data_IF_575922901199
#
_entry.id   IF_575922901199
#
_cell.length_a   1.000
_cell.length_b   1.000
_cell.length_c   1.000
_cell.angle_alpha   90.00
_cell.angle_beta   90.00
_cell.angle_gamma   90.00
#
_symmetry.space_group_name_H-M   'P 1'
#
loop_
_entity.id
_entity.type
_entity.pdbx_description
1 polymer ?
#
# COMPACT_ATOMS: atom_id res chain seq x y z
N UNK A 1 62.31 -4.88 -60.32
CA UNK A 1 60.87 -5.19 -58.18
C UNK A 1 60.44 -3.80 -57.91
N UNK A 2 59.23 -3.54 -58.45
CA UNK A 2 58.38 -3.69 -57.98
C UNK A 2 57.94 -3.29 -56.54
N UNK A 3 57.15 -2.06 -56.16
CA UNK A 3 56.64 -1.83 -55.13
C UNK A 3 57.04 -1.39 -53.58
N UNK A 4 56.53 -0.82 -53.02
CA UNK A 4 55.06 0.20 -52.79
C UNK A 4 55.84 0.90 -51.67
N UNK A 5 54.69 1.93 -51.84
CA UNK A 5 54.67 3.42 -50.47
C UNK A 5 53.61 2.91 -49.59
N UNK A 6 53.30 3.51 -48.19
CA UNK A 6 52.34 3.73 -47.24
C UNK A 6 53.37 4.49 -46.13
N UNK A 7 53.26 5.11 -45.74
CA UNK A 7 52.12 5.96 -45.15
C UNK A 7 51.06 5.77 -43.76
N UNK A 8 52.17 6.60 -42.92
CA UNK A 8 51.67 6.29 -41.55
C UNK A 8 51.14 7.82 -41.23
N UNK A 9 49.59 7.09 -40.92
CA UNK A 9 48.33 8.27 -40.41
C UNK A 9 48.60 8.47 -39.34
N UNK A 10 47.81 9.76 -38.68
CA UNK A 10 48.04 10.42 -37.57
C UNK A 10 46.68 9.61 -36.25
N UNK A 11 47.67 9.89 -35.30
CA UNK A 11 46.63 8.95 -34.43
C UNK A 11 45.42 9.83 -33.56
N UNK A 12 44.23 9.31 -34.16
CA UNK A 12 42.98 10.10 -33.45
C UNK A 12 43.01 9.75 -31.76
N UNK A 13 42.77 11.19 -31.39
CA UNK A 13 42.52 11.30 -30.17
C UNK A 13 40.79 10.55 -30.17
N UNK A 14 40.62 9.39 -29.18
CA UNK A 14 39.47 9.17 -28.85
C UNK A 14 38.44 9.94 -28.06
N UNK A 15 37.32 10.33 -28.41
CA UNK A 15 36.46 11.35 -27.21
C UNK A 15 36.32 10.95 -26.04
N UNK A 16 36.80 11.41 -25.21
CA UNK A 16 36.23 11.31 -23.44
C UNK A 16 35.13 10.81 -23.20
N UNK A 17 34.74 9.82 -22.86
CA UNK A 17 33.43 9.32 -22.12
C UNK A 17 33.34 10.82 -21.50
N UNK A 18 31.96 11.24 -21.77
CA UNK A 18 31.58 12.09 -20.73
C UNK A 18 31.11 11.38 -18.93
N UNK A 19 31.76 11.88 -18.10
CA UNK A 19 31.14 11.47 -16.99
C UNK A 19 29.90 11.41 -16.85
N UNK A 20 29.14 10.70 -16.05
CA UNK A 20 27.76 10.44 -16.08
C UNK A 20 27.94 11.60 -15.02
N UNK A 21 26.97 12.42 -15.13
CA UNK A 21 26.19 13.61 -14.33
C UNK A 21 24.83 12.97 -13.91
N UNK A 22 25.48 12.26 -12.76
CA UNK A 22 24.49 11.71 -11.43
C UNK A 22 23.98 12.75 -11.03
N UNK A 23 23.20 13.70 -11.35
CA UNK A 23 22.42 14.85 -10.78
C UNK A 23 21.27 13.37 -10.79
N UNK A 24 21.18 13.29 -8.81
CA UNK A 24 20.12 13.41 -8.03
C UNK A 24 18.99 15.09 -8.03
N UNK A 25 18.76 14.57 -9.27
CA UNK A 25 17.22 15.16 -9.59
C UNK A 25 16.89 14.97 -8.53
N UNK A 26 16.26 16.29 -7.46
CA UNK A 26 15.03 16.34 -6.17
C UNK A 26 13.69 15.65 -7.15
N UNK A 27 13.46 14.34 -6.69
CA UNK A 27 12.11 13.91 -6.86
C UNK A 27 10.64 15.09 -6.77
N UNK A 28 10.80 15.98 -7.78
CA UNK A 28 9.67 16.92 -7.35
C UNK A 28 8.51 16.23 -8.75
N UNK A 29 7.50 17.27 -8.71
CA UNK A 29 6.45 16.57 -9.40
C UNK A 29 6.39 16.61 -11.00
N UNK A 30 7.16 17.66 -10.82
CA UNK A 30 8.03 17.52 -12.64
C UNK A 30 8.78 15.97 -13.25
N UNK A 31 9.79 15.86 -12.29
CA UNK A 31 10.26 14.54 -12.46
C UNK A 31 9.45 13.50 -12.34
N UNK A 32 8.31 13.27 -11.49
CA UNK A 32 6.94 12.40 -11.48
C UNK A 32 6.50 12.47 -12.85
N UNK A 33 6.55 13.31 -13.40
CA UNK A 33 5.17 13.42 -14.47
C UNK A 33 6.26 12.65 -15.88
N UNK A 34 7.36 12.99 -15.88
CA UNK A 34 8.74 12.39 -16.62
C UNK A 34 8.61 10.98 -16.35
N UNK A 35 8.82 10.63 -15.44
CA UNK A 35 8.80 9.31 -14.93
C UNK A 35 7.57 8.44 -15.37
N UNK A 36 6.89 8.68 -15.64
CA UNK A 36 5.25 8.46 -15.95
C UNK A 36 5.16 8.49 -16.92
N UNK A 37 5.45 9.27 -17.73
CA UNK A 37 5.20 9.87 -19.48
C UNK A 37 6.70 8.53 -19.66
N UNK A 38 7.88 8.34 -19.64
CA UNK A 38 9.35 7.80 -19.76
C UNK A 38 8.59 6.26 -19.84
N UNK A 39 7.27 5.70 -19.20
CA UNK A 39 6.94 4.19 -18.82
C UNK A 39 5.34 3.90 -20.12
N UNK A 40 5.38 5.62 -20.74
CA UNK A 40 4.10 5.58 -21.96
C UNK A 40 2.61 6.34 -21.16
N UNK A 41 2.94 6.44 -19.83
CA UNK A 41 1.68 7.37 -19.58
C UNK A 41 1.47 8.72 -20.27
N UNK A 42 0.23 8.88 -20.24
CA UNK A 42 -0.65 10.18 -20.65
C UNK A 42 -0.68 11.01 -19.25
N UNK A 43 -0.28 11.93 -19.09
CA UNK A 43 -0.50 12.76 -17.64
C UNK A 43 -0.83 13.98 -17.93
N UNK A 44 -1.78 14.60 -17.23
CA UNK A 44 -2.42 15.89 -17.59
C UNK A 44 -2.51 16.63 -16.26
N UNK A 45 -2.34 17.68 -16.06
CA UNK A 45 -2.43 18.11 -14.28
C UNK A 45 -3.90 18.94 -14.46
N UNK A 46 -4.23 18.39 -13.24
CA UNK A 46 -5.52 19.01 -13.09
C UNK A 46 -6.07 20.33 -12.13
N UNK A 47 -6.47 20.21 -11.16
CA UNK A 47 -6.72 21.61 -10.22
C UNK A 47 -6.12 20.99 -8.50
N UNK A 48 -5.36 22.07 -8.07
CA UNK A 48 -5.05 22.33 -6.73
C UNK A 48 -6.44 21.72 -5.67
N UNK A 49 -5.63 20.65 -5.23
CA UNK A 49 -6.37 19.88 -3.58
C UNK A 49 -6.03 20.14 -2.63
N UNK A 50 -6.49 20.39 -1.28
CA UNK A 50 -6.04 20.02 -0.03
C UNK A 50 -6.55 19.06 0.59
N UNK A 51 -5.82 17.97 1.59
CA UNK A 51 -6.26 16.75 2.33
C UNK A 51 -5.95 17.72 3.64
N UNK A 52 -6.92 17.28 4.69
CA UNK A 52 -6.78 17.85 5.89
C UNK A 52 -6.06 17.10 6.74
N UNK A 53 -5.03 15.90 6.17
CA UNK A 53 -3.71 15.37 6.85
C UNK A 53 -2.45 15.76 6.91
N UNK A 54 -2.39 16.79 5.36
CA UNK A 54 -1.38 17.12 4.95
C UNK A 54 -1.36 18.34 4.75
N UNK A 55 -0.23 18.95 5.61
CA UNK A 55 0.22 20.76 5.43
C UNK A 55 0.92 21.20 4.34
N UNK A 56 0.84 20.36 3.08
CA UNK A 56 0.86 21.29 1.90
C UNK A 56 -0.75 21.15 1.27
N UNK A 57 -0.68 21.96 0.07
CA UNK A 57 -1.66 21.88 -1.13
C UNK A 57 -0.97 20.63 -1.99
N UNK A 58 -2.36 19.91 -2.14
CA UNK A 58 -1.75 18.91 -3.47
C UNK A 58 -2.61 19.01 -4.90
N UNK A 59 -1.92 18.53 -6.12
CA UNK A 59 -2.20 18.87 -7.59
C UNK A 59 -2.52 17.06 -8.06
N UNK A 60 -3.79 17.64 -8.77
CA UNK A 60 -4.59 16.52 -9.43
C UNK A 60 -3.70 16.18 -10.21
N UNK A 61 -3.23 14.96 -10.65
CA UNK A 61 -2.96 14.68 -12.03
C UNK A 61 -3.57 13.52 -12.81
N UNK A 62 -3.97 13.80 -13.62
CA UNK A 62 -5.31 12.54 -14.47
C UNK A 62 -3.61 11.47 -15.55
N UNK A 63 -3.64 10.69 -14.69
CA UNK A 63 -2.49 9.84 -15.47
C UNK A 63 -3.56 8.19 -16.53
N UNK A 64 -3.50 8.56 -17.37
CA UNK A 64 -3.94 7.57 -18.66
C UNK A 64 -5.82 8.11 -18.06
N UNK A 65 -6.35 9.73 -17.87
CA UNK A 65 -7.56 9.82 -17.49
C UNK A 65 -8.04 9.59 -16.22
N UNK A 66 -7.50 8.98 -15.36
CA UNK A 66 -7.08 8.34 -14.06
C UNK A 66 -6.79 9.68 -12.86
N UNK A 67 -7.31 9.95 -12.06
CA UNK A 67 -7.39 10.93 -10.96
C UNK A 67 -6.37 10.22 -10.24
N UNK A 68 -5.13 11.07 -9.82
CA UNK A 68 -4.20 10.47 -8.71
C UNK A 68 -3.75 12.43 -8.01
N UNK A 69 -3.16 12.22 -6.98
CA UNK A 69 -3.30 13.22 -5.74
C UNK A 69 -2.05 13.65 -5.86
N UNK A 70 -1.71 14.53 -5.93
CA UNK A 70 0.26 14.76 -5.43
C UNK A 70 0.64 15.88 -4.69
N UNK A 71 1.47 15.57 -3.29
CA UNK A 71 1.71 16.26 -2.48
C UNK A 71 3.44 16.36 -2.07
N UNK A 72 3.56 17.80 -2.91
CA UNK A 72 5.56 17.86 -3.08
C UNK A 72 5.57 19.34 -1.85
N UNK A 73 6.63 18.34 -1.12
CA UNK A 73 7.06 18.83 0.21
C UNK A 73 8.71 19.13 -0.37
N UNK A 74 8.82 20.77 0.57
CA UNK A 74 10.66 21.09 0.73
C UNK A 74 11.27 20.31 0.86
N UNK A 75 11.19 19.36 1.71
CA UNK A 75 12.00 18.25 2.12
C UNK A 75 11.29 17.03 2.60
N UNK A 76 12.28 15.93 2.48
CA UNK A 76 11.91 14.76 2.87
C UNK A 76 11.76 14.27 4.26
N UNK A 77 12.50 15.27 5.24
CA UNK A 77 11.64 15.55 6.35
C UNK A 77 10.60 15.74 6.97
N UNK A 78 10.08 16.97 6.09
CA UNK A 78 8.22 17.29 5.81
C UNK A 78 7.22 16.50 5.42
N UNK A 79 7.86 15.98 4.48
CA UNK A 79 7.52 14.58 3.84
C UNK A 79 7.45 13.43 4.16
N UNK A 80 7.88 13.10 5.15
CA UNK A 80 8.20 12.34 6.25
C UNK A 80 7.29 12.59 7.44
N UNK A 81 7.17 13.39 8.51
CA UNK A 81 6.41 13.60 9.16
C UNK A 81 4.56 13.83 8.66
N UNK A 82 4.70 14.44 7.86
CA UNK A 82 3.20 14.24 7.20
C UNK A 82 2.65 12.89 6.80
N UNK A 83 3.45 11.78 6.49
CA UNK A 83 3.16 10.82 5.97
C UNK A 83 3.11 9.84 7.54
N UNK A 84 3.25 10.26 8.49
CA UNK A 84 3.09 9.59 9.89
C UNK A 84 1.62 9.72 10.46
N UNK A 85 1.05 11.15 9.40
CA UNK A 85 -0.73 11.08 9.79
C UNK A 85 -1.20 9.58 9.04
N UNK A 86 -0.15 8.95 8.18
CA UNK A 86 -1.21 7.62 7.41
C UNK A 86 -0.95 6.38 7.84
N UNK A 87 -1.68 5.83 8.81
CA UNK A 87 -1.55 4.38 9.25
C UNK A 87 -1.38 3.68 7.97
N UNK A 88 -0.88 2.36 8.39
CA UNK A 88 -0.11 1.38 7.78
C UNK A 88 -1.49 0.66 6.60
N UNK A 89 -2.94 0.78 7.23
CA UNK A 89 -3.58 0.37 6.29
C UNK A 89 -4.01 1.41 5.40
N UNK A 90 -3.91 2.87 5.32
CA UNK A 90 -4.26 3.96 4.56
C UNK A 90 -4.93 5.17 5.63
N UNK A 91 -5.63 4.16 7.12
CA UNK A 91 -6.46 5.44 7.82
C UNK A 91 -5.84 6.10 8.08
N UNK A 92 -6.52 7.56 8.21
CA UNK A 92 -5.72 8.76 8.63
C UNK A 92 -6.25 9.23 9.96
N UNK A 93 -5.15 10.35 10.63
CA UNK A 93 -5.11 10.43 11.61
C UNK A 93 -6.28 11.36 11.78
N UNK A 94 -7.52 12.19 12.93
CA UNK A 94 -7.99 13.37 13.04
C UNK A 94 -9.08 13.65 11.54
N UNK A 95 -9.49 12.42 10.52
CA UNK A 95 -9.78 13.06 9.78
C UNK A 95 -11.08 11.75 8.96
N UNK A 96 -12.16 11.81 9.03
CA UNK A 96 -13.16 10.91 8.30
C UNK A 96 -12.94 11.61 7.43
N UNK A 97 -12.29 10.72 6.12
CA UNK A 97 -12.67 10.87 5.08
C UNK A 97 -13.47 9.24 4.56
N UNK A 98 -14.54 9.93 3.78
CA UNK A 98 -15.56 9.37 3.05
C UNK A 98 -14.54 8.47 1.33
N UNK A 99 -13.69 7.89 1.44
CA UNK A 99 -12.69 7.38 0.45
C UNK A 99 -13.89 6.81 -0.50
N UNK A 100 -13.73 6.86 -1.53
CA UNK A 100 -14.72 6.88 -2.76
C UNK A 100 -14.29 4.90 -3.48
N UNK A 101 -13.20 4.74 -3.63
CA UNK A 101 -12.41 3.36 -3.59
C UNK A 101 -11.49 3.29 -2.42
N UNK A 102 -10.26 2.18 -3.25
CA UNK A 102 -9.88 2.13 -2.20
C UNK A 102 -8.19 2.64 -2.42
N UNK A 103 -7.77 3.09 -0.97
CA UNK A 103 -6.70 4.10 -0.68
C UNK A 103 -5.01 3.58 -0.69
N UNK A 104 -4.51 3.90 -1.83
CA UNK A 104 -2.80 3.70 -2.07
C UNK A 104 -2.04 5.31 -1.85
N UNK A 105 -1.24 4.74 -1.01
CA UNK A 105 -0.42 5.71 -0.56
C UNK A 105 1.21 5.54 -1.46
N UNK A 106 1.58 6.19 -2.15
CA UNK A 106 3.10 6.11 -2.26
C UNK A 106 3.75 6.94 -1.75
N UNK A 107 5.19 6.96 -1.67
CA UNK A 107 6.36 7.88 -1.62
C UNK A 107 7.56 7.55 -2.39
N UNK A 108 7.83 9.11 -2.77
CA UNK A 108 9.34 9.33 -3.19
C UNK A 108 10.22 10.22 -3.04
N UNK A 109 11.56 10.12 -2.08
CA UNK A 109 12.03 11.49 -1.73
C UNK A 109 10.81 12.32 -1.08
N UNK A 110 10.72 13.83 -1.53
CA UNK A 110 9.90 14.71 -1.12
C UNK A 110 8.40 15.27 -1.74
N UNK A 111 7.95 13.50 -2.22
CA UNK A 111 6.67 13.82 -3.08
C UNK A 111 5.98 12.66 -1.98
N UNK A 112 4.64 13.07 -1.70
CA UNK A 112 3.18 11.79 -1.49
C UNK A 112 2.65 11.84 -3.09
N UNK A 113 1.99 10.73 -3.00
CA UNK A 113 1.11 10.28 -4.35
C UNK A 113 -0.07 9.44 -3.25
N UNK A 114 -1.25 9.95 -3.55
CA UNK A 114 -2.66 9.46 -2.98
C UNK A 114 -3.51 8.91 -4.46
N UNK A 115 -3.92 8.04 -4.30
CA UNK A 115 -4.46 7.03 -5.40
C UNK A 115 -5.68 6.78 -4.79
N UNK A 116 -7.12 7.01 -4.63
CA UNK A 116 -8.52 6.56 -4.30
C UNK A 116 -8.75 5.89 -6.08
N UNK A 117 -8.17 4.48 -5.54
CA UNK A 117 -9.48 3.73 -7.17
C UNK A 117 -8.48 2.47 -6.96
N UNK A 118 -8.88 1.54 -7.80
CA UNK A 118 -8.75 -0.17 -7.99
C UNK A 118 -8.02 -0.35 -9.91
N UNK A 119 -8.07 1.00 -10.60
CA UNK A 119 -7.30 0.45 -11.89
C UNK A 119 -6.16 0.05 -11.86
N UNK A 120 -6.14 -1.33 -11.67
CA UNK A 120 -4.84 -1.98 -11.86
C UNK A 120 -3.68 -1.67 -12.49
N UNK A 121 -3.59 -1.06 -13.79
CA UNK A 121 -2.67 -0.60 -14.53
C UNK A 121 -2.28 1.05 -14.42
N UNK A 122 -3.11 1.54 -13.27
CA UNK A 122 -2.36 2.58 -12.48
C UNK A 122 -2.10 2.02 -11.47
N UNK A 123 -2.21 1.05 -10.44
CA UNK A 123 -1.24 0.81 -9.66
C UNK A 123 0.05 0.23 -9.86
N UNK A 124 -0.17 -0.74 -11.06
CA UNK A 124 1.13 -1.20 -11.49
C UNK A 124 2.27 0.04 -12.17
N UNK A 125 1.50 0.96 -12.53
CA UNK A 125 2.55 2.11 -13.35
C UNK A 125 2.89 2.94 -11.67
N UNK A 126 2.21 3.23 -10.95
CA UNK A 126 2.70 3.51 -9.89
C UNK A 126 3.32 2.96 -8.86
N UNK A 127 3.54 1.55 -8.53
CA UNK A 127 4.55 0.73 -8.01
C UNK A 127 5.83 0.47 -8.52
N UNK A 128 5.76 0.73 -10.24
CA UNK A 128 7.05 0.67 -11.02
C UNK A 128 7.85 2.22 -11.19
N UNK A 129 6.79 3.48 -10.86
CA UNK A 129 7.85 4.62 -10.56
C UNK A 129 7.77 4.93 -9.01
N UNK A 130 7.06 4.40 -7.55
CA UNK A 130 7.73 4.95 -6.99
C UNK A 130 7.85 3.71 -5.65
N UNK A 131 7.95 2.60 -6.35
CA UNK A 131 8.17 1.36 -5.39
C UNK A 131 6.89 0.69 -4.99
N UNK A 132 6.74 0.30 -3.40
CA UNK A 132 5.57 -0.22 -3.45
C UNK A 132 5.15 0.65 -1.79
N UNK A 133 3.63 0.82 -2.08
CA UNK A 133 2.73 1.33 -0.97
C UNK A 133 3.71 1.44 0.27
N UNK A 134 3.29 2.44 1.11
CA UNK A 134 3.60 2.61 1.76
C UNK A 134 2.75 2.47 3.17
N UNK A 135 1.77 2.83 2.52
CA UNK A 135 0.05 2.47 3.01
C UNK A 135 -0.72 2.38 2.45
N UNK A 136 -2.16 1.95 2.66
CA UNK A 136 -2.96 0.72 1.80
C UNK A 136 -2.71 -0.37 1.29
N UNK A 137 -1.99 -0.94 0.88
CA UNK A 137 -2.07 -2.61 0.80
C UNK A 137 -0.91 -3.26 1.76
N UNK A 138 -2.52 -3.63 3.12
CA UNK A 138 -2.14 -3.75 4.01
C UNK A 138 -2.20 -5.48 3.93
N UNK A 139 -1.10 -5.86 4.94
CA UNK A 139 -0.44 -7.26 4.68
C UNK A 139 0.11 -7.94 6.27
N UNK A 140 -0.01 -9.54 6.17
CA UNK A 140 0.15 -10.46 7.47
C UNK A 140 1.49 -9.62 8.00
N UNK A 141 2.06 -9.25 7.42
CA UNK A 141 3.68 -8.53 7.76
C UNK A 141 3.32 -7.03 8.20
N UNK A 142 2.19 -6.39 7.71
CA UNK A 142 1.90 -5.63 8.02
C UNK A 142 1.20 -5.47 9.53
N UNK A 143 0.24 -6.26 9.78
CA UNK A 143 -0.01 -6.71 10.70
C UNK A 143 0.55 -6.97 12.37
N UNK A 144 1.24 -7.77 11.84
CA UNK A 144 2.44 -8.13 12.82
C UNK A 144 3.30 -7.01 13.25
N UNK A 145 4.01 -6.03 12.59
CA UNK A 145 4.57 -5.23 12.88
C UNK A 145 3.63 -3.98 13.69
N UNK A 146 2.13 -3.68 13.26
CA UNK A 146 1.88 -2.70 13.81
C UNK A 146 1.61 -3.61 15.18
N UNK A 147 0.62 -4.72 15.63
CA UNK A 147 0.98 -5.36 16.60
C UNK A 147 2.05 -5.07 17.69
N UNK A 148 2.92 -5.72 17.12
CA UNK A 148 4.18 -5.50 17.88
C UNK A 148 4.49 -4.20 18.39
N UNK A 149 4.69 -2.64 17.60
CA UNK A 149 4.67 -1.71 18.05
C UNK A 149 3.90 -1.54 18.88
N UNK A 150 2.60 -1.59 18.89
CA UNK A 150 1.72 -1.56 20.41
C UNK A 150 2.12 -2.12 21.49
N UNK A 151 3.06 -3.03 21.44
CA UNK A 151 3.64 -4.17 22.27
C UNK A 151 3.14 -5.06 22.78
N UNK A 152 2.14 -5.69 21.52
CA UNK A 152 1.63 -7.19 21.91
C UNK A 152 3.21 -8.37 21.31
N UNK A 153 3.12 -9.12 22.19
CA UNK A 153 3.38 -10.20 21.99
C UNK A 153 3.16 -11.36 20.95
N UNK A 154 3.59 -11.38 19.77
CA UNK A 154 2.82 -11.86 18.56
C UNK A 154 4.33 -13.28 18.07
N UNK A 155 3.30 -14.25 17.75
CA UNK A 155 3.77 -15.40 17.77
C UNK A 155 3.16 -16.61 16.45
N UNK A 156 3.75 -16.24 15.18
CA UNK A 156 3.20 -17.32 14.14
C UNK A 156 2.82 -18.65 14.44
N UNK A 157 1.81 -19.46 14.32
CA UNK A 157 1.68 -20.42 14.29
C UNK A 157 1.10 -21.18 13.37
N UNK A 158 0.49 -22.08 13.49
CA UNK A 158 -0.05 -23.25 11.98
C UNK A 158 -1.03 -22.55 10.93
N UNK A 159 -1.35 -23.38 10.32
CA UNK A 159 -2.01 -23.13 9.10
C UNK A 159 -3.19 -23.10 9.54
N UNK A 160 -4.44 -22.31 8.85
CA UNK A 160 -5.81 -22.48 9.52
C UNK A 160 -6.55 -22.60 8.15
N UNK A 161 -7.36 -23.43 7.91
CA UNK A 161 -8.76 -23.11 6.81
C UNK A 161 -10.06 -22.83 7.35
N UNK A 162 -10.34 -21.89 6.45
CA UNK A 162 -12.03 -22.03 6.87
C UNK A 162 -13.06 -22.41 6.10
N UNK A 163 -13.75 -23.41 6.17
CA UNK A 163 -14.94 -23.63 4.95
C UNK A 163 -15.55 -22.58 4.05
N UNK A 164 -15.68 -21.43 4.26
CA UNK A 164 -16.37 -20.39 3.53
C UNK A 164 -14.94 -19.17 3.57
N UNK A 165 -14.01 -19.46 3.64
CA UNK A 165 -12.79 -18.72 3.18
C UNK A 165 -12.02 -19.37 2.29
N UNK A 166 -11.35 -18.45 0.79
CA UNK A 166 -10.95 -19.81 -0.32
C UNK A 166 -9.79 -19.87 -0.12
N UNK A 167 -9.27 -18.87 0.91
CA UNK A 167 -7.13 -19.15 0.95
C UNK A 167 -7.26 -19.87 2.30
N UNK A 168 -5.66 -20.33 2.60
CA UNK A 168 -5.31 -21.02 3.78
C UNK A 168 -4.91 -19.41 4.30
N UNK A 169 -5.58 -19.66 5.73
CA UNK A 169 -5.00 -18.95 6.82
C UNK A 169 -3.89 -19.05 7.69
N UNK A 170 -2.88 -18.35 8.55
CA UNK A 170 -2.47 -18.54 9.87
C UNK A 170 -2.98 -18.00 11.29
N UNK A 171 -2.73 -19.07 12.03
CA UNK A 171 -2.75 -18.62 13.13
C UNK A 171 -1.92 -17.85 13.38
N UNK A 172 -2.00 -16.52 14.48
CA UNK A 172 -0.81 -15.56 14.92
C UNK A 172 -1.32 -15.48 16.52
N UNK A 173 -0.78 -16.10 17.50
CA UNK A 173 -0.78 -15.91 19.11
C UNK A 173 -0.38 -14.76 19.17
N UNK A 174 -1.46 -13.44 19.50
CA UNK A 174 -1.59 -12.24 20.19
C UNK A 174 -1.82 -12.35 21.53
N UNK A 175 -0.37 -11.77 21.95
CA UNK A 175 -0.84 -12.07 23.86
C UNK A 175 -1.24 -13.56 23.78
N UNK A 176 -0.70 -14.45 23.59
CA UNK A 176 -1.59 -15.71 23.47
C UNK A 176 -2.88 -16.21 23.34
N UNK A 177 -3.71 -15.46 22.68
CA UNK A 177 -5.14 -15.64 21.99
C UNK A 177 -4.59 -16.00 20.32
N UNK A 178 -5.52 -16.92 20.10
CA UNK A 178 -5.46 -16.85 18.58
C UNK A 178 -6.47 -16.33 17.43
N UNK A 179 -5.44 -15.72 16.99
CA UNK A 179 -6.32 -14.97 15.35
C UNK A 179 -5.94 -15.69 14.34
N UNK A 180 -7.07 -15.97 13.85
CA UNK A 180 -6.97 -16.41 12.28
C UNK A 180 -6.92 -15.02 11.23
N UNK A 181 -5.50 -15.63 10.45
CA UNK A 181 -5.49 -14.18 9.44
C UNK A 181 -5.41 -15.00 8.76
N UNK A 182 -6.36 -14.15 7.16
CA UNK A 182 -6.38 -14.97 5.46
C UNK A 182 -5.26 -13.76 5.11
N UNK A 183 -4.47 -14.11 3.94
CA UNK A 183 -4.43 -12.78 3.50
C UNK A 183 -4.61 -13.29 1.56
N UNK A 184 -5.04 -12.52 1.09
CA UNK A 184 -5.45 -12.59 -0.26
C UNK A 184 -4.54 -12.09 -1.52
N UNK A 185 -4.76 -12.56 -2.29
CA UNK A 185 -3.93 -12.40 -3.55
C UNK A 185 -4.20 -10.66 -3.92
N UNK A 186 -5.76 -10.27 -3.50
CA UNK A 186 -5.61 -8.83 -4.22
C UNK A 186 -6.54 -8.61 -3.00
N UNK A 187 -7.28 -6.88 -2.49
CA UNK A 187 -8.31 -6.47 -1.60
C UNK A 187 -9.42 -7.29 -2.01
N UNK A 188 -9.74 -6.58 -3.60
CA UNK A 188 -10.91 -7.15 -4.42
C UNK A 188 -11.41 -8.26 -4.22
N UNK A 189 -10.52 -9.23 -3.99
CA UNK A 189 -10.65 -10.60 -3.63
C UNK A 189 -10.86 -11.11 -1.96
N UNK A 190 -10.27 -10.19 -0.95
CA UNK A 190 -10.49 -9.65 0.40
C UNK A 190 -12.00 -9.73 0.59
N UNK A 191 -12.64 -8.24 -0.32
CA UNK A 191 -13.69 -7.63 -0.10
C UNK A 191 -14.84 -8.45 -0.57
N UNK A 192 -14.53 -9.07 -1.85
CA UNK A 192 -15.45 -9.89 -2.51
C UNK A 192 -16.00 -11.58 -0.47
N UNK A 193 -14.96 -11.74 -0.45
CA UNK A 193 -15.39 -12.34 0.89
C UNK A 193 -15.55 -12.38 1.74
N UNK A 194 -15.29 -10.99 2.54
CA UNK A 194 -15.76 -10.27 3.41
C UNK A 194 -17.29 -10.01 3.26
N UNK A 195 -17.77 -9.67 2.39
CA UNK A 195 -19.04 -9.21 1.63
C UNK A 195 -20.25 -10.43 1.45
N UNK A 196 -19.89 -11.49 1.74
CA UNK A 196 -20.69 -12.67 2.28
C UNK A 196 -20.56 -13.08 3.35
N UNK A 197 -20.01 -12.50 4.43
CA UNK A 197 -20.09 -12.57 5.94
C UNK A 197 -21.12 -11.88 6.42
N UNK A 198 -22.32 -12.40 7.07
CA UNK A 198 -23.42 -11.69 7.62
C UNK A 198 -22.75 -10.87 8.81
N UNK A 199 -23.28 -9.77 9.24
CA UNK A 199 -23.02 -8.18 10.06
C UNK A 199 -23.02 -9.32 11.41
N UNK A 200 -23.28 -10.10 11.82
CA UNK A 200 -23.14 -10.75 13.21
C UNK A 200 -22.03 -12.06 13.05
N UNK A 201 -21.53 -12.42 11.84
CA UNK A 201 -20.84 -13.35 11.64
C UNK A 201 -21.10 -14.54 11.58
N UNK A 202 -22.31 -15.11 11.72
CA UNK A 202 -23.21 -16.37 12.16
C UNK A 202 -23.35 -17.24 10.62
N UNK A 203 -23.34 -16.46 9.63
CA UNK A 203 -23.09 -16.93 8.71
C UNK A 203 -22.13 -16.52 7.46
N UNK A 204 -21.60 -16.94 6.43
CA UNK A 204 -21.10 -16.71 5.08
C UNK A 204 -22.16 -17.50 3.80
N UNK A 205 -22.39 -16.35 3.01
CA UNK A 205 -23.15 -17.35 2.03
C UNK A 205 -24.60 -17.93 2.37
N UNK A 206 -24.70 -19.03 2.46
CA UNK A 206 -25.03 -20.14 2.52
C UNK A 206 -24.89 -21.01 3.27
N UNK A 207 -23.74 -20.49 4.21
CA UNK A 207 -23.28 -21.35 5.36
C UNK A 207 -23.80 -20.94 6.47
N UNK A 208 -24.36 -22.02 7.70
CA UNK A 208 -24.13 -21.37 9.01
C UNK A 208 -23.24 -21.79 9.60
N UNK A 209 -22.49 -21.18 10.44
CA UNK A 209 -21.40 -21.07 11.46
C UNK A 209 -22.14 -21.03 13.06
N UNK A 210 -21.50 -22.28 13.29
CA UNK A 210 -21.40 -22.52 15.28
C UNK A 210 -20.30 -22.17 15.92
N UNK A 211 -20.03 -21.07 15.95
CA UNK A 211 -18.87 -20.42 16.54
C UNK A 211 -18.57 -21.11 17.90
N UNK A 212 -17.65 -21.42 18.59
CA UNK A 212 -17.85 -22.03 19.98
C UNK A 212 -17.25 -20.94 20.79
N UNK A 213 -17.40 -19.66 20.71
CA UNK A 213 -17.16 -18.27 21.26
C UNK A 213 -18.00 -17.01 20.30
N UNK A 214 -17.71 -15.51 21.06
CA UNK A 214 -17.87 -14.94 20.15
C UNK A 214 -16.92 -14.67 18.53
N UNK A 215 -17.38 -14.29 17.68
CA UNK A 215 -17.02 -14.25 16.23
C UNK A 215 -16.31 -12.23 16.31
N UNK A 216 -15.52 -12.41 16.19
CA UNK A 216 -14.95 -10.99 15.69
C UNK A 216 -14.16 -10.74 14.30
N UNK A 217 -14.54 -10.16 13.21
CA UNK A 217 -14.05 -10.51 11.77
C UNK A 217 -13.65 -8.63 11.58
N UNK A 218 -12.09 -8.53 11.21
CA UNK A 218 -11.76 -7.24 11.21
C UNK A 218 -10.72 -7.45 9.22
N UNK A 219 -10.95 -6.28 8.64
CA UNK A 219 -10.34 -6.44 7.49
C UNK A 219 -9.19 -5.45 7.14
N UNK A 220 -8.41 -5.48 6.55
CA UNK A 220 -7.66 -3.75 6.02
C UNK A 220 -7.05 -4.80 4.72
N UNK A 221 -6.52 -3.40 3.67
CA UNK A 221 -5.79 -4.24 2.14
C UNK A 221 -6.44 -5.51 1.73
N UNK A 222 -5.24 -6.32 2.06
CA UNK A 222 -5.34 -7.84 1.37
C UNK A 222 -5.81 -8.73 2.72
N UNK A 223 -6.22 -8.00 3.89
CA UNK A 223 -6.26 -8.76 5.18
C UNK A 223 -7.66 -9.24 5.58
N UNK A 224 -8.01 -10.17 6.07
CA UNK A 224 -9.08 -10.40 6.82
C UNK A 224 -8.59 -11.11 7.87
N UNK A 225 -8.95 -10.72 9.36
CA UNK A 225 -8.83 -11.26 10.71
C UNK A 225 -9.89 -12.15 11.08
N UNK A 226 -9.97 -13.25 11.96
CA UNK A 226 -10.91 -13.59 12.62
C UNK A 226 -10.56 -14.18 14.62
N UNK A 227 -11.05 -13.49 15.28
CA UNK A 227 -10.79 -13.88 16.06
C UNK A 227 -12.05 -14.18 17.07
N UNK A 228 -11.95 -15.56 17.86
CA UNK A 228 -12.97 -15.92 18.16
C UNK A 228 -12.60 -16.31 19.67
N UNK A 229 -13.71 -15.54 20.39
CA UNK A 229 -13.20 -15.03 21.93
C UNK A 229 -13.58 -13.95 22.72
N UNK A 230 -13.94 -13.66 23.64
CA UNK A 230 -14.34 -12.70 24.69
C UNK A 230 -13.06 -11.80 25.18
N UNK A 231 -12.05 -12.08 25.09
CA UNK A 231 -11.12 -10.77 25.38
C UNK A 231 -11.19 -9.73 24.72
N UNK A 232 -11.99 -8.24 25.56
CA UNK A 232 -11.89 -7.36 25.07
C UNK A 232 -10.48 -6.84 24.99
N UNK A 233 -9.27 -6.86 25.19
CA UNK A 233 -8.10 -5.97 25.21
C UNK A 233 -7.58 -7.13 23.83
N UNK A 234 -8.02 -7.93 23.45
CA UNK A 234 -7.68 -8.14 22.34
C UNK A 234 -8.43 -8.16 20.67
N UNK A 235 -9.72 -7.57 21.19
CA UNK A 235 -10.53 -6.95 20.33
C UNK A 235 -9.84 -5.51 20.45
N UNK A 236 -9.91 -5.11 21.02
CA UNK A 236 -9.40 -3.56 21.29
C UNK A 236 -8.00 -3.18 20.20
N UNK A 237 -7.17 -4.36 21.11
CA UNK A 237 -5.89 -4.63 20.11
C UNK A 237 -6.02 -4.93 18.59
N UNK A 238 -6.49 -5.49 18.52
CA UNK A 238 -7.20 -5.74 16.57
C UNK A 238 -7.65 -4.13 16.05
N UNK A 239 -8.01 -3.75 16.70
CA UNK A 239 -9.12 -2.49 16.28
C UNK A 239 -8.65 -1.31 16.21
N UNK A 240 -7.11 -1.20 17.15
CA UNK A 240 -6.17 -0.37 16.98
C UNK A 240 -5.30 -0.97 16.05
N UNK A 241 -5.09 -2.01 15.63
CA UNK A 241 -4.01 -2.66 14.43
C UNK A 241 -4.66 -2.45 13.03
N UNK A 242 -5.80 -2.60 13.04
CA UNK A 242 -6.67 -3.01 12.10
C UNK A 242 -8.09 -2.36 11.92
N UNK A 243 -8.72 -1.56 10.80
CA UNK A 243 -9.52 -1.13 10.80
C UNK A 243 -10.91 -1.93 12.01
N UNK A 244 -11.84 -0.70 12.13
CA UNK A 244 -12.90 -1.30 13.37
C UNK A 244 -13.24 -2.92 12.77
N UNK A 245 -13.85 -3.24 13.22
CA UNK A 245 -14.79 -4.76 13.59
C UNK A 245 -15.88 -4.44 12.27
N UNK A 246 -15.81 -4.94 11.58
CA UNK A 246 -16.61 -4.99 10.29
C UNK A 246 -18.25 -6.08 10.44
N UNK A 247 -17.77 -6.92 11.16
CA UNK A 247 -19.08 -7.93 11.37
C UNK A 247 -18.43 -9.39 12.54
N UNK A 248 -19.79 -9.72 13.43
CA UNK A 248 -19.42 -10.34 14.47
C UNK A 248 -20.22 -9.40 15.56
N UNK A 249 -19.95 -10.00 17.06
CA UNK A 249 -20.91 -9.55 18.52
C UNK A 249 -19.98 -9.40 19.22
#
# INVERSE_FOLDING_TARGET
>A
MLAACAGGAPTVEEPRSSEGNDTVYPVNRVTLIQILKSKGAVVEEGDEIQQPFFSVPGRILLVNGVAIQTFEYETEADMLRDSEHVNADGSVDNADINWLNERHFFRLASLIVLYDGNDEATLELLTDAFGAEFAGNFTALSLIRTLVSKGADVVEGEAVEQPFIPVEGKILKVNGADVQVFEFASNSDMEQTAAAISADGGSAGTTMITWVDDPHFFKAGRILALYVGSDEEIVKLLEDAILPQFAGR
#
